data_IF_729485611536
#
_entry.id   IF_729485611536
#
_cell.length_a   1.000
_cell.length_b   1.000
_cell.length_c   1.000
_cell.angle_alpha   90.00
_cell.angle_beta   90.00
_cell.angle_gamma   90.00
#
_symmetry.space_group_name_H-M   'P 1'
#
loop_
_entity.id
_entity.type
_entity.pdbx_description
1 polymer ?
#
# COMPACT_ATOMS: atom_id res chain seq x y z
N UNK A 1 24.03 -2.53 18.03
CA UNK A 1 23.63 -4.38 18.04
C UNK A 1 24.90 -4.76 19.15
N UNK A 2 24.37 -5.84 20.35
CA UNK A 2 25.11 -6.19 20.88
C UNK A 2 25.10 -8.04 20.79
N UNK A 3 26.60 -8.36 20.69
CA UNK A 3 26.83 -9.37 20.85
C UNK A 3 26.30 -10.63 19.22
N UNK A 4 26.33 -10.01 18.25
CA UNK A 4 26.16 -10.10 17.02
C UNK A 4 24.23 -10.81 16.49
N UNK A 5 23.76 -10.61 17.83
CA UNK A 5 21.96 -10.31 17.42
C UNK A 5 21.27 -9.18 16.93
N UNK A 6 20.05 -9.51 16.24
CA UNK A 6 19.29 -8.62 15.97
C UNK A 6 18.11 -8.98 16.56
N UNK A 7 17.60 -8.23 17.38
CA UNK A 7 15.72 -7.88 17.85
C UNK A 7 14.37 -8.30 16.96
N UNK A 8 13.75 -9.04 16.41
CA UNK A 8 13.01 -8.89 15.60
C UNK A 8 11.03 -9.00 16.04
N UNK A 9 10.65 -8.09 15.95
CA UNK A 9 9.19 -8.19 16.46
C UNK A 9 8.05 -8.30 15.26
N UNK A 10 7.07 -8.94 15.82
CA UNK A 10 6.07 -9.34 14.82
C UNK A 10 4.74 -8.61 15.59
N UNK A 11 4.21 -7.69 14.82
CA UNK A 11 3.00 -6.84 14.94
C UNK A 11 1.80 -7.93 14.81
N UNK A 12 0.57 -7.39 15.71
CA UNK A 12 -0.83 -7.39 15.53
C UNK A 12 -1.98 -6.73 15.60
N UNK A 13 -1.76 -5.36 14.85
CA UNK A 13 -2.68 -4.42 15.31
C UNK A 13 -4.03 -4.63 15.03
N UNK A 14 -4.97 -3.65 15.74
CA UNK A 14 -5.78 -4.29 16.14
C UNK A 14 -6.21 -3.37 14.12
N UNK A 15 -7.34 -3.92 13.55
CA UNK A 15 -7.70 -3.61 12.05
C UNK A 15 -9.14 -3.18 11.79
N UNK A 16 -9.36 -2.13 10.73
CA UNK A 16 -10.97 -2.21 10.16
C UNK A 16 -10.70 -2.41 8.82
N UNK A 17 -12.17 -3.45 8.57
CA UNK A 17 -11.84 -3.65 7.14
C UNK A 17 -12.39 -2.45 6.05
N UNK A 18 -11.48 -1.81 5.47
CA UNK A 18 -11.32 -0.88 4.43
C UNK A 18 -11.24 0.13 5.24
N UNK A 19 -10.84 0.64 6.34
CA UNK A 19 -10.31 1.82 7.19
C UNK A 19 -8.99 2.17 7.27
N UNK A 20 -8.01 2.15 5.98
CA UNK A 20 -6.64 2.17 5.68
C UNK A 20 -6.00 3.29 7.02
N UNK A 21 -6.61 4.93 7.35
CA UNK A 21 -6.41 5.61 7.84
C UNK A 21 -6.18 5.25 9.92
N UNK A 22 -7.76 4.55 10.14
CA UNK A 22 -7.13 3.43 11.36
C UNK A 22 -6.10 3.16 11.37
N UNK A 23 -5.99 2.12 10.45
CA UNK A 23 -5.24 0.90 10.23
C UNK A 23 -3.91 1.73 10.28
N UNK A 24 -3.46 2.50 10.02
CA UNK A 24 -2.07 3.10 9.66
C UNK A 24 -1.89 3.59 10.88
N UNK A 25 -2.60 4.42 11.68
CA UNK A 25 -2.27 4.76 13.15
C UNK A 25 -2.42 4.14 14.28
N UNK A 26 -2.95 2.75 14.18
CA UNK A 26 -2.58 1.70 14.60
C UNK A 26 -1.08 0.84 14.72
N UNK A 27 -0.90 1.11 12.83
CA UNK A 27 0.46 0.19 12.62
C UNK A 27 1.46 1.00 13.04
N UNK A 28 1.40 2.49 13.37
CA UNK A 28 2.52 3.48 13.61
C UNK A 28 2.91 3.69 14.74
N UNK A 29 1.76 3.37 15.95
CA UNK A 29 1.54 3.15 17.25
C UNK A 29 2.46 2.06 17.73
N UNK A 30 2.27 0.95 16.98
CA UNK A 30 2.65 -0.54 17.04
C UNK A 30 4.36 -0.25 16.98
N UNK A 31 4.92 0.38 15.44
CA UNK A 31 6.53 0.62 15.02
C UNK A 31 6.75 1.29 16.65
N UNK A 32 6.35 2.09 16.96
CA UNK A 32 7.49 2.74 18.32
C UNK A 32 7.45 2.06 19.07
N UNK A 33 6.34 1.75 19.69
CA UNK A 33 6.08 0.63 20.99
C UNK A 33 7.35 -0.47 20.30
N UNK A 34 7.49 -1.09 19.45
CA UNK A 34 8.48 -2.02 18.77
C UNK A 34 9.70 -1.81 19.02
N UNK A 35 10.20 -0.05 19.15
CA UNK A 35 11.33 0.26 18.38
C UNK A 35 11.96 0.74 20.25
N UNK A 36 10.85 1.54 20.82
CA UNK A 36 11.20 1.40 22.44
C UNK A 36 11.85 -0.18 23.53
N UNK A 37 11.52 -1.37 22.47
CA UNK A 37 11.92 -2.18 22.95
C UNK A 37 13.00 -2.63 22.16
N UNK A 38 13.15 -1.96 21.05
CA UNK A 38 14.84 -2.21 20.59
C UNK A 38 14.62 -3.13 19.55
N UNK A 39 13.63 -3.26 18.96
CA UNK A 39 13.58 -4.40 17.50
C UNK A 39 13.79 -3.35 16.70
N UNK A 40 14.58 -4.42 15.48
CA UNK A 40 15.46 -3.56 14.01
C UNK A 40 14.62 -4.68 12.93
N UNK A 41 14.04 -5.27 13.27
CA UNK A 41 13.09 -5.53 11.75
C UNK A 41 11.63 -5.63 12.63
N UNK A 42 10.52 -5.65 11.95
CA UNK A 42 9.28 -5.64 12.12
C UNK A 42 8.25 -5.95 11.14
N UNK A 43 7.61 -6.63 11.57
CA UNK A 43 6.62 -7.54 10.20
C UNK A 43 4.96 -6.88 10.89
N UNK A 44 4.32 -7.00 9.59
CA UNK A 44 3.18 -6.77 10.20
C UNK A 44 2.03 -7.29 9.24
N UNK A 45 1.13 -7.95 9.99
CA UNK A 45 0.18 -8.99 8.81
C UNK A 45 -0.32 -8.63 7.29
N UNK A 46 -0.13 -9.60 6.71
CA UNK A 46 -0.87 -9.45 5.17
C UNK A 46 -1.92 -8.63 5.16
N UNK A 47 -1.68 -7.69 4.21
CA UNK A 47 -3.16 -6.59 3.82
C UNK A 47 -3.85 -5.75 5.11
N UNK A 48 -2.51 -5.08 5.80
CA UNK A 48 -2.68 -5.22 7.24
C UNK A 48 -3.29 -3.70 7.05
N UNK A 49 -3.01 -2.86 6.05
CA UNK A 49 -3.31 -1.40 5.64
C UNK A 49 -4.75 -1.34 5.57
N UNK A 50 -5.28 -2.61 5.02
CA UNK A 50 -6.69 -2.38 3.98
C UNK A 50 -7.65 -3.05 4.79
N UNK A 51 -7.11 -3.92 5.72
CA UNK A 51 -7.94 -5.37 6.30
C UNK A 51 -7.67 -6.54 5.47
N UNK A 52 -7.71 -7.86 5.69
CA UNK A 52 -7.26 -8.70 4.40
C UNK A 52 -8.86 -9.24 3.63
N UNK A 53 -9.74 -8.68 4.64
CA UNK A 53 -11.35 -9.26 4.39
C UNK A 53 -12.13 -8.17 3.82
N UNK A 54 -11.23 -7.39 2.10
CA UNK A 54 -12.52 -6.51 2.24
C UNK A 54 -12.95 -6.69 0.77
N UNK A 55 -12.69 -8.05 0.36
CA UNK A 55 -13.52 -8.70 -0.55
C UNK A 55 -13.77 -7.58 -1.66
N UNK A 56 -15.12 -7.73 -2.17
CA UNK A 56 -14.96 -7.02 -3.43
C UNK A 56 -14.60 -5.11 -3.51
N UNK A 57 -14.31 -4.88 -2.28
CA UNK A 57 -14.14 -3.65 -2.34
C UNK A 57 -12.18 -3.21 -2.92
N UNK A 58 -11.56 -4.88 -2.95
CA UNK A 58 -10.57 -4.24 -3.75
C UNK A 58 -10.51 -3.62 -4.90
N UNK A 59 -11.31 -3.86 -5.95
CA UNK A 59 -12.06 -3.11 -6.77
C UNK A 59 -12.35 -1.92 -6.65
N UNK A 60 -12.23 -1.69 -5.87
CA UNK A 60 -12.30 0.06 -5.57
C UNK A 60 -10.69 1.17 -5.63
N UNK A 61 -10.84 2.01 -6.72
CA UNK A 61 -9.84 2.47 -7.16
C UNK A 61 -9.97 3.49 -6.08
N UNK A 62 -10.81 4.25 -5.29
CA UNK A 62 -10.54 5.31 -3.69
C UNK A 62 -9.85 3.64 -2.70
N UNK A 63 -10.34 2.68 -2.93
CA UNK A 63 -9.89 2.09 -1.36
C UNK A 63 -8.02 1.92 -1.71
N UNK A 64 -7.55 1.52 -2.74
CA UNK A 64 -6.04 1.86 -3.37
C UNK A 64 -5.24 2.80 -3.37
N UNK A 65 -5.80 3.67 -4.03
CA UNK A 65 -5.32 5.12 -3.94
C UNK A 65 -5.02 5.53 -2.06
N UNK A 66 -5.97 5.61 -1.22
CA UNK A 66 -6.11 5.40 0.24
C UNK A 66 -4.78 4.16 0.56
N UNK A 67 -4.72 3.33 0.32
CA UNK A 67 -3.81 2.59 0.76
C UNK A 67 -2.20 2.95 0.39
N UNK A 68 -2.39 3.53 -0.67
CA UNK A 68 -1.06 4.10 -0.59
C UNK A 68 -0.49 5.85 -0.69
N UNK A 69 -1.39 6.20 0.23
CA UNK A 69 -1.38 7.45 0.77
C UNK A 69 -1.53 7.25 2.55
N UNK A 70 -1.83 5.87 2.82
CA UNK A 70 -1.03 5.95 3.86
C UNK A 70 -0.33 5.36 4.31
N UNK A 71 0.35 4.24 3.26
CA UNK A 71 1.54 3.62 3.25
C UNK A 71 2.52 5.03 3.47
N UNK A 72 2.68 6.36 2.49
CA UNK A 72 3.42 7.27 2.70
C UNK A 72 3.43 7.70 3.82
N UNK A 73 1.95 8.00 4.64
CA UNK A 73 2.12 8.26 5.97
C UNK A 73 3.09 7.71 6.51
N UNK A 74 2.80 6.09 6.94
CA UNK A 74 3.22 5.15 8.05
C UNK A 74 5.20 5.10 7.64
N UNK A 75 5.54 5.41 6.41
CA UNK A 75 6.82 5.35 6.16
C UNK A 75 7.48 7.02 7.08
N UNK A 76 6.80 8.26 7.15
CA UNK A 76 7.10 9.37 7.42
C UNK A 76 7.14 9.57 8.87
N UNK A 77 5.77 9.01 9.23
CA UNK A 77 5.71 9.37 10.62
C UNK A 77 7.01 8.31 11.42
N UNK A 78 7.44 7.27 10.83
CA UNK A 78 8.35 6.28 11.15
C UNK A 78 9.69 7.03 10.77
N UNK A 79 10.60 7.85 10.14
CA UNK A 79 11.12 8.25 9.52
C UNK A 79 12.59 7.97 10.73
N UNK A 80 11.89 8.36 11.73
CA UNK A 80 13.07 8.29 12.90
C UNK A 80 13.40 6.65 13.39
N UNK A 81 12.54 5.97 12.80
CA UNK A 81 12.68 4.56 13.55
C UNK A 81 13.91 4.04 12.21
N UNK A 82 15.16 3.83 13.50
CA UNK A 82 16.09 2.84 12.77
C UNK A 82 15.93 1.38 12.89
N UNK A 83 14.87 1.01 11.84
CA UNK A 83 14.51 -0.73 11.92
C UNK A 83 14.28 -0.59 10.36
N UNK A 84 13.82 -2.07 10.11
CA UNK A 84 13.31 -2.35 8.38
C UNK A 84 11.53 -2.96 8.84
N UNK A 85 10.86 -2.27 8.30
CA UNK A 85 9.74 -2.09 8.72
C UNK A 85 9.31 -2.77 7.26
N UNK A 86 8.04 -4.33 7.49
CA UNK A 86 7.41 -4.78 6.84
C UNK A 86 5.84 -4.55 7.11
N UNK A 87 5.01 -3.89 5.53
CA UNK A 87 3.50 -3.32 5.67
C UNK A 87 3.28 -4.62 4.71
N UNK A 88 1.61 -4.74 4.89
CA UNK A 88 1.17 -5.36 3.58
C UNK A 88 0.07 -4.46 3.21
N UNK A 89 -0.48 -4.44 2.02
CA UNK A 89 -1.15 -3.75 0.90
C UNK A 89 -1.70 -4.48 0.07
N UNK A 90 -2.44 -3.90 -0.84
CA UNK A 90 -2.87 -4.31 -2.10
C UNK A 90 -2.03 -3.09 -3.26
N UNK A 91 -1.78 -3.67 -4.17
CA UNK A 91 -1.13 -2.29 -5.31
C UNK A 91 -1.24 -2.63 -6.70
N UNK A 92 -1.83 -1.78 -7.13
CA UNK A 92 -2.01 -1.82 -8.51
C UNK A 92 -0.68 -1.67 -9.59
N UNK A 93 -0.57 -2.75 -10.59
CA UNK A 93 0.26 -2.30 -11.36
C UNK A 93 0.41 -2.72 -12.82
N UNK A 94 0.68 -2.17 -13.94
CA UNK A 94 -0.17 -2.11 -15.06
C UNK A 94 -1.07 -2.74 -15.74
N UNK A 95 -2.61 -2.73 -14.80
CA UNK A 95 -3.57 -2.68 -15.07
C UNK A 95 -4.25 -4.49 -14.01
N UNK A 96 -3.18 -4.71 -13.39
CA UNK A 96 -3.16 -5.74 -12.09
C UNK A 96 -3.14 -5.39 -10.50
N UNK A 97 -3.60 -6.20 -10.14
CA UNK A 97 -3.96 -6.47 -8.81
C UNK A 97 -2.85 -7.43 -8.31
N UNK A 98 -2.06 -6.48 -7.19
CA UNK A 98 -1.15 -7.60 -6.28
C UNK A 98 -0.92 -7.03 -4.77
N UNK A 99 -1.09 -8.66 -4.30
CA UNK A 99 -0.73 -8.23 -2.59
C UNK A 99 1.03 -8.34 -2.63
N UNK A 100 1.40 -7.26 -1.77
CA UNK A 100 2.38 -6.44 -1.84
C UNK A 100 2.88 -6.77 -0.50
N UNK A 101 4.24 -7.07 0.58
CA UNK A 101 4.72 -6.34 1.38
C UNK A 101 5.66 -5.31 0.84
N UNK A 102 5.81 -4.12 1.76
CA UNK A 102 6.21 -3.04 1.66
C UNK A 102 7.43 -3.41 2.49
N UNK A 103 8.28 -2.87 2.08
CA UNK A 103 9.28 -3.20 3.29
C UNK A 103 10.15 -0.83 3.50
N UNK A 104 10.00 -0.70 4.51
CA UNK A 104 10.44 0.58 4.95
C UNK A 104 11.30 0.51 5.83
N UNK A 105 11.90 2.00 5.57
CA UNK A 105 13.40 2.46 6.63
C UNK A 105 13.74 4.07 6.57
N UNK A 106 13.42 4.47 7.70
CA UNK A 106 14.32 5.43 7.84
C UNK A 106 13.25 6.34 6.79
N UNK A 107 12.10 6.20 6.60
CA UNK A 107 10.88 7.17 5.67
C UNK A 107 10.92 6.66 4.55
N UNK A 108 12.18 6.01 3.84
CA UNK A 108 11.85 5.59 2.72
C UNK A 108 11.34 4.33 2.29
N UNK A 109 10.83 4.02 1.09
CA UNK A 109 9.90 2.84 0.61
C UNK A 109 11.09 1.98 0.03
N UNK A 110 11.50 1.06 0.52
CA UNK A 110 12.80 0.84 -0.01
C UNK A 110 12.48 -0.52 -1.13
N UNK A 111 11.07 -0.79 -1.45
CA UNK A 111 10.46 -1.74 -2.54
C UNK A 111 9.05 -2.59 -1.78
N UNK A 112 8.87 -3.42 -2.79
CA UNK A 112 7.53 -3.82 -2.64
C UNK A 112 7.55 -5.91 -3.35
N UNK A 113 7.89 -5.97 -2.23
CA UNK A 113 7.63 -7.93 -2.59
C UNK A 113 6.09 -8.28 -2.63
N UNK A 114 6.02 -9.14 -4.22
CA UNK A 114 4.71 -9.46 -4.19
C UNK A 114 4.37 -10.64 -4.13
N UNK A 115 3.24 -11.33 -3.48
CA UNK A 115 2.53 -12.56 -3.53
C UNK A 115 3.15 -13.12 -4.49
N UNK A 116 3.36 -14.63 -4.36
CA UNK A 116 3.59 -15.55 -5.66
C UNK A 116 2.53 -16.33 -5.84
N UNK A 117 2.29 -17.16 -4.59
CA UNK A 117 0.96 -18.30 -4.29
C UNK A 117 -0.23 -17.30 -3.55
N UNK A 118 -1.29 -17.95 -4.61
CA UNK A 118 -2.32 -16.73 -4.05
C UNK A 118 -3.33 -18.69 -3.99
N UNK A 119 -3.89 -18.40 -2.68
CA UNK A 119 -4.81 -19.20 -1.63
C UNK A 119 -6.06 -19.21 -2.37
N UNK A 120 -6.38 -21.02 -3.13
CA UNK A 120 -7.78 -20.37 -4.01
C UNK A 120 -8.64 -21.76 -3.26
N UNK A 121 -8.60 -21.96 -2.51
CA UNK A 121 -9.59 -22.86 -1.72
C UNK A 121 -10.02 -22.79 -0.28
N UNK A 122 -10.84 -23.67 0.16
CA UNK A 122 -11.66 -23.93 1.26
C UNK A 122 -11.91 -21.75 0.94
N UNK A 123 -12.28 -21.26 2.39
CA UNK A 123 -12.34 -19.82 2.46
C UNK A 123 -11.68 -18.86 2.36
N UNK A 124 -10.44 -19.37 1.30
CA UNK A 124 -9.90 -18.34 0.42
C UNK A 124 -9.91 -17.96 -1.46
N UNK A 125 -9.85 -16.63 -1.29
CA UNK A 125 -10.75 -16.73 -3.10
C UNK A 125 -9.77 -15.40 -3.24
N UNK A 126 -7.95 -15.52 -3.04
CA UNK A 126 -7.44 -14.58 -3.72
C UNK A 126 -7.10 -14.26 -4.92
N UNK A 127 -7.13 -15.43 -5.91
CA UNK A 127 -7.10 -15.47 -7.21
C UNK A 127 -8.06 -14.92 -7.84
N UNK A 128 -9.17 -14.13 -7.41
CA UNK A 128 -10.81 -13.35 -7.44
C UNK A 128 -9.95 -12.11 -7.83
N UNK A 129 -9.26 -11.73 -6.67
CA UNK A 129 -8.67 -10.32 -6.73
C UNK A 129 -7.32 -9.85 -7.15
N UNK A 130 -6.45 -11.08 -6.68
CA UNK A 130 -4.96 -10.05 -6.89
C UNK A 130 -4.44 -11.44 -7.86
N UNK A 131 -3.44 -11.10 -9.17
CA UNK A 131 -2.02 -11.71 -9.69
C UNK A 131 -1.24 -12.19 -8.99
N UNK A 132 -0.83 -13.27 -9.20
CA UNK A 132 0.67 -13.99 -9.19
C UNK A 132 1.71 -13.22 -8.97
N UNK A 133 2.43 -12.88 -8.13
CA UNK A 133 4.21 -11.94 -8.47
C UNK A 133 5.65 -12.77 -9.00
N UNK A 134 5.15 -14.17 -9.02
CA UNK A 134 5.93 -14.55 -9.84
C UNK A 134 7.01 -14.77 -10.51
N UNK A 135 6.39 -13.60 -11.75
CA UNK A 135 7.21 -13.37 -12.79
C UNK A 135 6.98 -11.67 -13.07
N UNK A 136 6.91 -10.73 -12.04
CA UNK A 136 6.95 -9.64 -12.06
C UNK A 136 7.77 -8.90 -11.33
N UNK A 137 8.60 -7.80 -12.39
CA UNK A 137 9.68 -7.24 -12.10
C UNK A 137 9.92 -6.16 -12.91
N UNK A 138 9.80 -4.77 -12.06
CA UNK A 138 9.35 -3.57 -12.31
C UNK A 138 9.70 -2.61 -12.01
N UNK A 139 9.16 -1.23 -11.72
CA UNK A 139 9.42 0.30 -10.89
C UNK A 139 7.91 0.42 -10.84
N UNK A 140 7.63 1.06 -9.96
CA UNK A 140 5.82 1.48 -9.33
C UNK A 140 6.47 3.30 -8.68
N UNK A 141 5.73 3.77 -9.71
CA UNK A 141 5.58 5.19 -9.05
C UNK A 141 5.19 5.72 -7.91
N UNK A 142 5.58 6.39 -6.72
CA UNK A 142 4.90 6.87 -6.07
C UNK A 142 5.04 8.35 -5.70
N UNK A 143 4.12 9.39 -6.15
CA UNK A 143 4.37 10.53 -5.59
C UNK A 143 3.97 10.99 -4.42
N UNK A 144 5.18 10.81 -3.80
CA UNK A 144 4.78 11.11 -2.30
C UNK A 144 4.60 12.51 -2.12
N UNK A 145 4.68 13.64 -2.58
CA UNK A 145 4.23 14.76 -2.48
C UNK A 145 2.78 15.20 -2.43
N UNK A 146 2.51 14.43 -3.18
CA UNK A 146 1.25 14.40 -4.09
C UNK A 146 -0.03 13.36 -2.67
N UNK A 147 0.59 12.42 -2.36
CA UNK A 147 0.12 11.27 -1.05
C UNK A 147 0.08 12.08 0.22
N UNK A 148 1.36 13.05 0.61
CA UNK A 148 1.57 13.53 1.86
C UNK A 148 0.53 15.00 1.64
N UNK A 149 0.19 15.49 0.70
CA UNK A 149 -0.93 16.30 0.62
C UNK A 149 -1.99 15.96 0.93
N UNK A 150 -2.45 14.73 0.36
CA UNK A 150 -3.71 14.45 0.84
C UNK A 150 -4.10 14.09 2.69
N UNK A 151 -2.94 13.10 3.07
CA UNK A 151 -3.25 13.17 4.87
C UNK A 151 -3.49 13.94 5.33
N UNK A 152 -2.18 15.62 5.07
CA UNK A 152 -2.34 16.18 5.77
C UNK A 152 -3.32 17.50 5.51
N UNK A 153 -4.08 17.29 4.50
CA UNK A 153 -5.54 18.12 4.20
C UNK A 153 -6.82 17.30 5.05
N UNK A 154 -6.66 16.09 4.99
CA UNK A 154 -7.67 15.18 5.90
C UNK A 154 -7.55 15.55 7.50
N UNK A 155 -6.24 15.79 8.00
CA UNK A 155 -6.07 16.45 9.38
C UNK A 155 -6.32 17.56 9.49
N UNK A 156 -6.88 18.28 8.34
CA UNK A 156 -6.96 19.76 8.54
C UNK A 156 -8.33 19.88 8.76
N UNK A 157 -9.68 19.13 8.24
CA UNK A 157 -10.83 19.08 8.03
C UNK A 157 -11.80 18.49 9.08
N UNK A 158 -11.11 17.88 10.09
CA UNK A 158 -11.80 17.97 11.45
C UNK A 158 -12.75 18.97 12.11
N UNK A 159 -12.09 20.40 11.49
CA UNK A 159 -13.40 22.15 12.21
C UNK A 159 -14.29 22.17 11.80
N UNK A 160 -14.32 21.18 10.26
CA UNK A 160 -15.57 21.96 9.33
C UNK A 160 -17.08 21.47 9.71
N UNK A 161 -17.86 22.38 10.41
CA UNK A 161 -19.40 22.46 11.34
C UNK A 161 -20.10 22.68 9.77
N UNK A 162 -20.43 21.45 9.33
CA UNK A 162 -21.77 21.74 7.96
C UNK A 162 -22.78 22.03 8.61
N UNK A 163 -23.20 23.03 8.09
CA UNK A 163 -24.43 24.35 8.25
C UNK A 163 -25.10 23.47 7.23
N UNK A 164 -26.01 22.60 7.91
CA UNK A 164 -27.37 22.14 6.16
C UNK A 164 -28.41 23.07 6.45
N UNK A 165 -28.52 24.19 5.58
CA UNK A 165 -29.74 24.88 5.21
C UNK A 165 -30.18 23.69 4.60
N UNK A 166 -31.34 23.63 5.29
CA UNK A 166 -32.76 22.39 4.46
C UNK A 166 -33.02 24.29 3.75
N UNK A 167 -32.57 24.09 2.41
CA UNK A 167 -33.91 24.55 1.50
C UNK A 167 -34.97 23.93 0.46
N UNK A 168 -36.00 24.63 0.96
CA UNK A 168 -36.88 23.68 0.34
C UNK A 168 -36.95 23.72 -0.81
N UNK A 169 -37.03 22.28 -1.23
CA UNK A 169 -37.05 21.63 -2.90
C UNK A 169 -38.26 21.76 -3.35
N UNK A 170 -39.00 22.79 -4.18
CA UNK A 170 -40.12 22.74 -5.22
C UNK A 170 -39.26 22.67 -6.35
N UNK A 171 -39.91 21.43 -6.92
CA UNK A 171 -39.92 21.69 -8.55
C UNK A 171 -39.07 20.43 -9.40
N UNK A 172 -39.89 19.65 -9.74
CA UNK A 172 -39.51 18.71 -10.70
C UNK A 172 -39.48 19.75 -12.13
N UNK A 173 -38.95 19.10 -12.53
CA UNK A 173 -38.65 20.14 -14.14
C UNK A 173 -38.36 18.97 -15.15
N UNK A 174 -38.85 18.86 -16.06
CA UNK A 174 -38.71 17.65 -17.39
C UNK A 174 -36.81 17.75 -17.51
N UNK A 175 -36.30 16.43 -17.87
CA UNK A 175 -35.23 16.40 -18.55
C UNK A 175 -35.49 16.10 -19.98
N UNK A 176 -35.18 17.00 -20.65
CA UNK A 176 -34.36 17.60 -22.05
C UNK A 176 -33.65 16.58 -22.60
N UNK A 177 -33.97 15.72 -23.17
CA UNK A 177 -33.48 15.05 -24.14
C UNK A 177 -31.52 15.38 -25.07
N UNK A 178 -30.69 15.09 -24.54
CA UNK A 178 -29.26 15.31 -25.01
C UNK A 178 -29.13 14.53 -26.00
N UNK A 179 -29.03 14.64 -27.16
CA UNK A 179 -28.69 13.69 -28.25
C UNK A 179 -27.22 13.15 -28.21
N UNK A 180 -27.16 12.10 -28.51
CA UNK A 180 -26.13 11.03 -28.86
C UNK A 180 -25.58 11.14 -29.77
N UNK A 181 -24.12 11.95 -29.55
CA UNK A 181 -22.73 11.49 -30.91
C UNK A 181 -21.46 12.16 -30.70
N UNK A 182 -21.01 11.52 -29.79
CA UNK A 182 -19.17 11.60 -30.46
C UNK A 182 -18.62 9.96 -29.67
N UNK A 183 -17.86 9.46 -30.85
CA UNK A 183 -17.07 8.32 -30.86
C UNK A 183 -15.87 8.32 -30.34
N UNK A 184 -15.27 7.44 -29.27
CA UNK A 184 -14.01 7.78 -28.52
C UNK A 184 -12.92 7.21 -29.32
N UNK A 185 -11.86 8.14 -29.39
CA UNK A 185 -10.44 8.43 -30.19
C UNK A 185 -9.81 6.88 -29.95
N UNK A 186 -9.86 6.14 -31.12
CA UNK A 186 -8.68 5.17 -31.02
C UNK A 186 -7.19 5.60 -30.37
N UNK A 187 -7.44 5.21 -29.17
CA UNK A 187 -5.32 5.04 -28.61
C UNK A 187 -4.81 4.51 -29.80
N UNK A 188 -3.77 4.90 -30.24
CA UNK A 188 -2.71 4.35 -30.94
C UNK A 188 -1.89 3.04 -30.21
N UNK A 189 -2.16 1.77 -30.14
CA UNK A 189 -1.62 0.24 -29.83
C UNK A 189 0.25 0.72 -29.66
N UNK A 190 0.78 1.55 -30.29
CA UNK A 190 1.91 1.92 -30.88
C UNK A 190 3.33 2.85 -29.83
N UNK A 191 2.89 2.58 -28.25
CA UNK A 191 3.88 2.82 -27.20
C UNK A 191 5.28 2.27 -27.34
N UNK A 192 5.78 2.56 -28.26
CA UNK A 192 7.50 2.19 -27.52
C UNK A 192 7.80 2.05 -26.17
N UNK A 193 8.51 1.33 -26.11
CA UNK A 193 9.06 1.14 -24.59
C UNK A 193 10.19 2.51 -24.73
N UNK A 194 9.82 3.72 -24.10
CA UNK A 194 11.10 4.33 -23.39
C UNK A 194 11.50 3.47 -22.66
N UNK A 195 12.97 3.94 -22.98
CA UNK A 195 13.88 3.50 -21.86
C UNK A 195 13.52 4.64 -20.74
N UNK A 196 13.06 4.51 -19.50
CA UNK A 196 12.47 5.68 -18.90
C UNK A 196 13.65 6.23 -17.81
N UNK A 197 14.31 7.03 -17.84
CA UNK A 197 15.09 7.77 -17.03
C UNK A 197 14.36 7.45 -15.45
N UNK A 198 14.64 6.33 -14.46
CA UNK A 198 14.77 5.94 -13.30
C UNK A 198 14.42 7.49 -12.31
N UNK A 199 13.16 7.59 -11.79
CA UNK A 199 13.10 9.26 -11.39
C UNK A 199 13.35 8.30 -9.53
N UNK A 200 13.55 9.24 -8.37
CA UNK A 200 13.89 9.22 -7.47
C UNK A 200 12.71 8.26 -6.66
N UNK A 201 11.12 8.57 -6.97
CA UNK A 201 10.64 8.16 -6.51
C UNK A 201 10.09 7.06 -7.38
N UNK A 202 10.72 6.16 -8.07
CA UNK A 202 10.13 5.23 -8.69
C UNK A 202 11.12 3.74 -7.64
N UNK A 203 9.67 2.86 -7.22
CA UNK A 203 10.50 2.17 -6.54
C UNK A 203 10.04 0.45 -6.76
N UNK A 204 11.19 -0.11 -6.97
CA UNK A 204 11.26 -1.19 -7.39
C UNK A 204 10.02 -2.22 -6.52
N UNK A 205 9.56 -3.42 -7.65
CA UNK A 205 8.53 -4.15 -7.10
C UNK A 205 9.35 -5.81 -7.88
N UNK A 206 9.46 -6.56 -6.85
CA UNK A 206 10.27 -8.13 -7.38
C UNK A 206 10.00 -8.83 -6.58
N UNK A 207 9.54 -10.78 -6.45
CA UNK A 207 9.08 -11.15 -5.88
C UNK A 207 10.91 -11.91 -5.21
N UNK A 208 11.79 -11.45 -6.05
CA UNK A 208 13.28 -11.84 -5.86
C UNK A 208 14.07 -10.88 -4.71
N UNK A 209 13.41 -9.75 -4.14
CA UNK A 209 13.86 -8.65 -3.30
C UNK A 209 14.79 -9.10 -2.34
N UNK A 210 15.92 -8.49 -2.18
CA UNK A 210 16.87 -8.74 -0.98
C UNK A 210 17.68 -7.36 -0.41
N UNK A 211 16.89 -7.35 1.09
CA UNK A 211 17.27 -6.47 1.60
C UNK A 211 18.50 -6.63 2.59
N UNK A 212 19.02 -5.54 2.85
CA UNK A 212 20.90 -5.54 3.12
C UNK A 212 20.51 -4.51 4.24
N UNK A 213 21.54 -5.11 5.38
CA UNK A 213 21.69 -3.60 6.20
C UNK A 213 23.10 -3.24 5.76
N UNK A 214 23.62 -1.68 5.63
CA UNK A 214 25.56 -1.68 5.46
C UNK A 214 26.23 -1.57 6.72
N UNK A 215 25.64 -1.27 7.69
CA UNK A 215 26.62 -1.90 9.08
C UNK A 215 26.65 -3.18 8.83
N UNK A 216 25.66 -4.01 9.03
CA UNK A 216 25.55 -5.50 8.59
C UNK A 216 25.55 -6.36 7.28
N UNK A 217 26.81 -6.57 6.28
CA UNK A 217 26.62 -6.86 5.00
C UNK A 217 26.44 -8.70 4.75
N UNK A 218 26.34 -9.19 5.82
CA UNK A 218 26.17 -10.60 6.14
C UNK A 218 25.27 -10.65 6.44
N UNK A 219 24.00 -9.97 6.66
CA UNK A 219 22.67 -9.72 7.18
C UNK A 219 21.85 -9.57 6.17
N UNK A 220 21.11 -10.44 5.33
CA UNK A 220 20.27 -10.05 4.06
C UNK A 220 18.82 -10.94 4.63
N UNK A 221 17.47 -9.99 4.37
CA UNK A 221 16.36 -10.49 4.72
C UNK A 221 16.07 -10.42 3.46
N UNK A 222 14.56 -11.50 3.55
CA UNK A 222 13.48 -11.65 2.56
C UNK A 222 12.48 -11.47 2.99
N UNK A 223 11.03 -11.33 2.04
CA UNK A 223 9.73 -11.54 2.95
C UNK A 223 8.93 -12.38 1.77
N UNK A 224 8.27 -13.03 2.68
CA UNK A 224 7.15 -14.22 2.20
C UNK A 224 6.00 -13.80 2.51
N UNK A 225 4.80 -14.46 2.06
CA UNK A 225 3.54 -13.41 2.50
C UNK A 225 2.89 -15.18 2.51
N UNK A 226 2.57 -15.34 3.40
CA UNK A 226 1.53 -16.47 3.76
C UNK A 226 1.77 -17.71 2.87
N UNK A 227 0.81 -18.03 2.12
CA UNK A 227 0.81 -19.37 1.32
C UNK A 227 2.76 -19.59 0.43
N UNK A 228 3.30 -18.42 0.09
CA UNK A 228 5.15 -18.56 -0.04
C UNK A 228 5.94 -19.31 0.42
N UNK A 229 5.54 -19.09 1.85
CA UNK A 229 6.49 -20.18 2.86
C UNK A 229 6.07 -21.77 2.77
N UNK A 230 4.77 -22.02 2.40
CA UNK A 230 4.36 -23.55 2.11
C UNK A 230 5.07 -24.15 0.87
N UNK A 231 4.79 -23.39 -0.34
CA UNK A 231 4.88 -23.95 -1.51
C UNK A 231 6.04 -24.45 -1.94
#
# INVERSE_FOLDING_TARGET
>A
MKDGFIKAAAGTPDVRVADCEFNATEIIRMVHEMEEQGAKVMVFPELCITAYTCGDLFWQENLLEEAKVQLVRIAEETADVDALIFVGLPLEYKGKLYNVAAGLNHGEILGFVPKINLPNYNEFYEARYFTSGENLDGTVHIDRDVYRARYESDTESDDVEFEIEMSEFDGFEELEELEEDEEPDYIDENDEEEDGELYEEDIWISPNMIFTCEEMPKLQIAAEICEDLWV
#
